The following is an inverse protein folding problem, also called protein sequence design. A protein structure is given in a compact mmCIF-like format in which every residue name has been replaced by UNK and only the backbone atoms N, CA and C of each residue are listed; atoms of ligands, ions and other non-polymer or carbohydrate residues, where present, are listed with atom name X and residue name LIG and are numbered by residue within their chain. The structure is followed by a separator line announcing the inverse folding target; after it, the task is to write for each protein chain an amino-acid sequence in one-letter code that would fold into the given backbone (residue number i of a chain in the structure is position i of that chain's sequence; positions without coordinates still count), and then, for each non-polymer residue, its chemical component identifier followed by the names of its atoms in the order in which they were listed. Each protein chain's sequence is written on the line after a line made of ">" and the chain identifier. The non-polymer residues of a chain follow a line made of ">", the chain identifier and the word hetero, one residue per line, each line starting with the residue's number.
data_IF_496797300809
#
_entry.id   IF_496797300809
#
_cell.length_a   1.000
_cell.length_b   1.000
_cell.length_c   1.000
_cell.angle_alpha   90.00
_cell.angle_beta   90.00
_cell.angle_gamma   90.00
#
_symmetry.space_group_name_H-M   'P 1'
#
loop_
_entity.id
_entity.type
_entity.pdbx_description
1 polymer ?
#
# COMPACT_ATOMS: atom_id res chain seq x y z
N UNK A 1 -16.07 17.11 -5.12
CA UNK A 1 -14.55 16.98 -4.88
C UNK A 1 -14.45 16.35 -3.90
N UNK A 2 -15.11 15.31 -3.67
CA UNK A 2 -14.74 14.69 -2.44
C UNK A 2 -14.95 13.29 -2.95
N UNK A 3 -16.27 13.13 -4.68
CA UNK A 3 -16.31 11.69 -5.41
C UNK A 3 -15.13 10.96 -5.74
N UNK A 4 -13.79 12.14 -6.24
CA UNK A 4 -12.45 11.05 -6.25
C UNK A 4 -11.58 10.32 -5.66
N UNK A 5 -12.42 10.27 -4.54
CA UNK A 5 -11.34 9.10 -3.23
C UNK A 5 -12.29 7.59 -3.55
N UNK A 6 -11.29 7.69 -4.90
CA UNK A 6 -11.79 5.59 -4.89
C UNK A 6 -10.57 5.36 -3.46
N UNK A 7 -11.80 4.19 -2.54
CA UNK A 7 -11.07 3.84 -1.56
C UNK A 7 -10.53 2.45 -1.85
N UNK A 8 -9.69 2.34 -2.39
CA UNK A 8 -8.64 1.47 -2.44
C UNK A 8 -8.53 1.70 -4.21
N UNK A 9 -6.81 1.72 -4.88
CA UNK A 9 -6.64 1.85 -6.15
C UNK A 9 -6.29 0.14 -6.54
N UNK A 10 -7.32 -0.66 -6.25
CA UNK A 10 -7.56 -1.96 -6.89
C UNK A 10 -8.04 -1.81 -8.24
N UNK A 11 -7.75 -2.13 -9.33
CA UNK A 11 -8.03 -2.60 -10.93
C UNK A 11 -8.30 -3.94 -10.97
N UNK A 12 -10.04 -4.15 -11.23
CA UNK A 12 -10.14 -5.28 -11.53
C UNK A 12 -9.96 -6.12 -12.89
N UNK A 13 -9.06 -6.99 -12.38
CA UNK A 13 -8.11 -7.37 -14.30
C UNK A 13 -8.18 -9.29 -13.91
N UNK A 14 -8.40 -9.79 -14.78
CA UNK A 14 -8.69 -11.38 -15.01
C UNK A 14 -7.09 -11.84 -15.20
N UNK A 15 -5.72 -12.16 -14.24
CA UNK A 15 -4.72 -12.04 -14.17
C UNK A 15 -4.08 -13.34 -13.34
N UNK A 16 -3.47 -14.00 -13.58
CA UNK A 16 -3.03 -15.06 -12.93
C UNK A 16 -2.53 -14.19 -11.66
N UNK A 17 -2.05 -13.00 -11.65
CA UNK A 17 -1.81 -12.21 -10.24
C UNK A 17 -2.73 -12.31 -9.49
N UNK A 18 -4.08 -12.02 -9.50
CA UNK A 18 -5.41 -11.56 -9.56
C UNK A 18 -5.82 -12.95 -8.48
N UNK A 19 -5.34 -13.97 -9.23
CA UNK A 19 -6.13 -15.36 -8.54
C UNK A 19 -5.19 -15.64 -7.32
N UNK A 20 -4.03 -15.33 -7.47
CA UNK A 20 -2.90 -15.84 -6.08
C UNK A 20 -3.50 -15.37 -4.92
N UNK A 21 -3.42 -16.17 -3.65
CA UNK A 21 -4.36 -15.85 -2.15
C UNK A 21 -3.07 -14.99 -1.99
N UNK A 22 -4.32 -14.01 -1.54
CA UNK A 22 -3.93 -12.18 -1.31
C UNK A 22 -2.87 -12.27 -0.10
N UNK A 23 -2.70 -13.75 0.88
CA UNK A 23 -1.55 -13.90 2.15
C UNK A 23 -0.21 -14.12 1.72
N UNK A 24 -0.39 -14.82 0.67
CA UNK A 24 0.77 -15.08 -0.22
C UNK A 24 1.17 -13.85 -1.10
N UNK A 25 0.41 -12.90 -1.38
CA UNK A 25 1.01 -11.44 -2.06
C UNK A 25 1.53 -10.62 -1.28
N UNK A 26 1.13 -11.32 0.10
CA UNK A 26 1.75 -10.03 1.29
C UNK A 26 3.31 -10.51 1.41
N UNK A 27 2.76 -11.59 1.90
CA UNK A 27 4.79 -12.25 2.27
C UNK A 27 5.37 -12.03 0.82
N UNK A 28 4.73 -12.16 -0.59
CA UNK A 28 5.42 -11.95 -1.55
C UNK A 28 6.41 -10.49 -1.61
N UNK A 29 4.99 -9.21 -1.49
CA UNK A 29 5.68 -8.10 -1.67
C UNK A 29 6.53 -7.93 -0.16
N UNK A 30 6.18 -8.25 0.99
CA UNK A 30 7.15 -8.52 2.55
C UNK A 30 8.85 -8.57 1.60
N UNK A 31 8.97 -9.92 1.30
CA UNK A 31 9.94 -10.29 0.69
C UNK A 31 10.55 -9.62 -0.37
N UNK A 32 9.90 -9.01 -1.37
CA UNK A 32 10.33 -7.58 -2.56
C UNK A 32 11.36 -6.84 -2.17
N UNK A 33 10.57 -6.08 -0.62
CA UNK A 33 11.08 -4.68 -0.22
C UNK A 33 12.09 -5.26 0.37
N UNK A 34 12.28 -6.63 1.66
CA UNK A 34 13.63 -7.24 2.06
C UNK A 34 14.58 -7.38 1.45
N UNK A 35 14.39 -8.12 -0.04
CA UNK A 35 15.20 -8.02 -1.15
C UNK A 35 15.79 -6.98 -1.67
N UNK A 36 15.12 -5.84 -2.07
CA UNK A 36 15.54 -4.71 -2.43
C UNK A 36 16.75 -4.08 -1.34
N UNK A 37 16.19 -4.01 -0.03
CA UNK A 37 16.64 -2.95 1.23
C UNK A 37 17.97 -4.11 1.27
N UNK A 38 18.23 -5.16 1.12
CA UNK A 38 19.09 -6.10 1.15
C UNK A 38 20.47 -6.32 0.41
N UNK A 39 19.75 -5.25 -0.88
CA UNK A 39 20.59 -5.19 -2.15
C UNK A 39 22.06 -4.14 -2.28
N UNK A 40 23.04 -5.24 -2.19
CA UNK A 40 24.19 -4.10 -2.50
C UNK A 40 25.00 -3.74 -3.46
N UNK A 41 24.50 -4.05 -4.13
CA UNK A 41 25.37 -3.97 -6.01
C UNK A 41 24.12 -4.34 -6.95
N UNK A 42 24.19 -3.35 -8.57
CA UNK A 42 23.55 -3.37 -9.42
C UNK A 42 23.40 -4.78 -9.50
N UNK A 43 23.90 -5.82 -9.39
CA UNK A 43 22.95 -7.20 -10.07
C UNK A 43 22.35 -7.61 -9.24
N UNK A 44 22.41 -7.59 -7.88
CA UNK A 44 21.51 -7.68 -7.00
C UNK A 44 19.98 -6.82 -7.07
N UNK A 45 20.14 -5.91 -7.10
CA UNK A 45 19.06 -4.71 -7.44
C UNK A 45 18.51 -4.96 -8.87
N UNK A 46 19.19 -5.47 -10.18
CA UNK A 46 18.81 -5.24 -11.15
C UNK A 46 17.50 -7.19 -10.83
N UNK A 47 18.17 -8.14 -10.27
CA UNK A 47 17.32 -9.16 -10.18
C UNK A 47 15.82 -8.72 -8.94
N UNK A 48 16.34 -7.97 -8.45
CA UNK A 48 15.22 -7.33 -7.52
C UNK A 48 14.06 -6.65 -8.73
N UNK A 49 14.51 -5.85 -9.03
CA UNK A 49 14.07 -5.20 -10.67
C UNK A 49 12.94 -6.35 -11.20
N UNK A 50 13.86 -7.35 -12.09
CA UNK A 50 13.44 -8.23 -12.88
C UNK A 50 12.23 -8.92 -12.00
N UNK A 51 12.57 -9.47 -10.75
CA UNK A 51 11.54 -10.07 -10.37
C UNK A 51 10.21 -9.45 -10.16
N UNK A 52 10.29 -7.95 -9.76
CA UNK A 52 8.77 -7.04 -9.36
C UNK A 52 8.06 -6.89 -11.16
N UNK A 53 9.16 -6.40 -12.12
CA UNK A 53 8.99 -6.55 -13.34
C UNK A 53 8.16 -7.78 -14.20
N UNK A 54 8.27 -9.10 -13.88
CA UNK A 54 7.71 -10.10 -14.17
C UNK A 54 5.94 -10.46 -13.16
N UNK A 55 6.05 -9.48 -11.81
CA UNK A 55 4.75 -9.40 -11.32
C UNK A 55 3.98 -8.29 -11.47
N UNK A 56 4.79 -7.55 -12.69
CA UNK A 56 3.64 -6.67 -13.05
C UNK A 56 2.86 -7.11 -14.35
N UNK A 57 4.27 -7.73 -15.20
CA UNK A 57 3.53 -8.42 -16.44
C UNK A 57 2.53 -9.39 -16.32
N UNK A 58 2.44 -10.40 -15.34
CA UNK A 58 1.44 -11.30 -15.06
C UNK A 58 0.27 -10.58 -14.29
N UNK A 59 0.37 -9.13 -13.79
CA UNK A 59 -0.80 -8.51 -13.31
C UNK A 59 -1.57 -7.91 -14.30
N UNK A 60 -1.45 -8.04 -15.55
CA UNK A 60 -1.83 -7.39 -16.87
C UNK A 60 -2.91 -6.07 -16.28
N UNK A 61 -1.66 -5.14 -16.07
CA UNK A 61 -2.22 -3.85 -15.21
C UNK A 61 -1.68 -3.05 -16.33
N UNK A 62 -2.42 -1.90 -16.93
CA UNK A 62 -1.47 -1.00 -17.99
C UNK A 62 -0.34 -0.17 -16.91
N UNK A 63 0.83 0.25 -17.91
CA UNK A 63 1.91 0.52 -17.36
C UNK A 63 1.56 1.96 -16.74
N UNK A 64 0.85 2.63 -17.98
CA UNK A 64 0.47 3.96 -16.90
C UNK A 64 0.02 4.19 -15.76
N UNK A 65 -0.91 2.95 -15.56
CA UNK A 65 -1.08 3.25 -13.89
C UNK A 65 0.08 3.25 -13.06
N UNK A 66 0.90 2.39 -13.08
CA UNK A 66 2.28 2.21 -12.57
C UNK A 66 2.70 3.67 -12.43
N UNK A 67 3.09 3.98 -13.85
CA UNK A 67 3.76 5.32 -13.77
C UNK A 67 2.72 6.64 -13.55
N UNK A 68 1.78 6.71 -13.02
CA UNK A 68 1.22 7.54 -12.31
C UNK A 68 0.91 7.14 -10.84
N UNK A 69 1.19 6.01 -10.27
CA UNK A 69 1.76 5.77 -8.93
C UNK A 69 3.23 6.62 -8.86
N UNK A 70 4.12 6.75 -9.38
CA UNK A 70 5.41 7.50 -9.71
C UNK A 70 5.30 9.04 -9.57
N UNK A 71 4.21 9.40 -9.99
CA UNK A 71 4.57 11.05 -10.39
C UNK A 71 3.82 11.59 -9.14
N UNK A 72 3.14 11.67 -8.00
CA UNK A 72 3.62 12.01 -6.91
C UNK A 72 4.89 12.08 -5.94
N UNK A 73 5.80 10.86 -6.07
CA UNK A 73 6.85 10.79 -5.75
C UNK A 73 8.26 10.82 -5.90
N UNK A 74 7.83 11.87 -7.80
CA UNK A 74 9.11 11.97 -8.32
C UNK A 74 9.65 13.22 -7.78
N UNK A 75 9.14 14.06 -6.96
CA UNK A 75 9.82 14.99 -6.55
C UNK A 75 10.86 14.51 -5.63
N UNK A 76 10.40 13.75 -4.84
CA UNK A 76 11.57 13.34 -3.21
C UNK A 76 12.80 12.06 -4.39
N UNK A 77 12.38 11.67 -5.35
CA UNK A 77 13.30 10.70 -5.82
C UNK A 77 14.34 11.43 -6.52
N UNK A 78 14.01 12.82 -7.54
CA UNK A 78 14.80 14.07 -7.86
C UNK A 78 15.70 14.52 -6.35
N UNK A 79 15.24 14.80 -5.60
CA UNK A 79 15.51 15.24 -4.32
C UNK A 79 16.83 14.33 -4.22
N UNK A 80 16.21 13.54 -3.61
CA UNK A 80 17.26 12.43 -2.79
C UNK A 80 18.42 12.09 -3.85
N UNK A 81 18.22 11.48 -5.29
CA UNK A 81 19.22 11.56 -6.03
C UNK A 81 20.05 12.86 -6.36
N UNK A 82 19.79 14.23 -6.17
CA UNK A 82 20.31 15.49 -6.33
C UNK A 82 21.35 15.56 -4.75
N UNK A 83 20.86 14.94 -3.66
CA UNK A 83 21.69 15.52 -2.40
C UNK A 83 23.08 14.14 -2.61
N UNK A 84 22.36 12.60 -3.26
CA UNK A 84 23.58 11.46 -3.65
C UNK A 84 24.58 11.94 -4.37
N UNK A 85 24.34 12.69 -5.31
CA UNK A 85 25.33 13.09 -6.19
C UNK A 85 26.58 14.26 -5.18
N UNK A 86 25.96 14.30 -4.46
CA UNK A 86 26.67 15.63 -3.62
C UNK A 86 27.53 14.79 -2.33
N UNK A 87 26.75 14.27 -2.18
CA UNK A 87 27.44 13.37 -0.65
C UNK A 87 28.49 12.00 -1.23
N UNK A 88 29.04 11.76 -2.07
CA UNK A 88 29.61 10.77 -2.80
C UNK A 88 30.86 10.46 -1.93
N UNK A 89 31.82 9.81 -1.69
CA UNK A 89 33.51 9.46 -0.77
C UNK A 89 33.90 9.14 -2.45
N UNK A 90 35.16 9.83 -2.48
CA UNK A 90 35.86 9.47 -3.36
C UNK A 90 36.41 10.97 -3.96
N UNK A 91 37.53 10.53 -4.99
CA UNK A 91 38.34 11.66 -5.85
C UNK A 91 36.96 12.17 -6.88
N UNK A 92 37.05 13.87 -6.54
CA UNK A 92 36.33 14.31 -7.25
C UNK A 92 36.57 14.77 -8.48
N UNK A 93 35.10 14.59 -9.14
CA UNK A 93 35.15 15.04 -10.75
C UNK A 93 35.71 16.24 -11.20
N UNK A 94 34.71 16.82 -10.29
CA UNK A 94 33.95 18.56 -10.66
C UNK A 94 34.52 18.77 -9.14
N UNK A 95 35.14 19.86 -8.88
CA UNK A 95 35.07 20.54 -7.30
C UNK A 95 34.41 22.46 -7.88
N UNK A 96 33.27 22.65 -7.50
CA UNK A 96 32.65 23.43 -7.30
C UNK A 96 32.42 24.30 -5.91
N UNK A 97 33.43 24.48 -5.25
CA UNK A 97 33.86 25.25 -4.06
C UNK A 97 34.01 24.22 -2.75
N UNK A 98 32.16 24.28 -2.25
CA UNK A 98 32.20 23.12 -1.64
C UNK A 98 31.36 22.01 -2.05
N UNK A 99 30.61 22.29 -3.25
CA UNK A 99 30.42 20.58 -3.53
C UNK A 99 31.35 20.19 -4.28
N UNK A 100 31.62 19.12 -4.06
CA UNK A 100 31.98 17.69 -4.72
C UNK A 100 31.23 17.20 -5.96
N UNK A 101 31.39 16.56 -6.66
CA UNK A 101 30.51 15.46 -7.61
C UNK A 101 31.99 14.52 -7.60
N UNK A 102 31.32 13.37 -7.29
CA UNK A 102 32.53 12.24 -7.56
C UNK A 102 31.54 10.82 -8.14
N UNK A 103 32.38 10.29 -8.99
CA UNK A 103 31.72 9.32 -9.32
C UNK A 103 30.81 8.15 -8.65
N UNK A 104 31.49 7.64 -7.77
CA UNK A 104 30.74 6.90 -6.86
C UNK A 104 29.58 7.88 -6.37
N UNK A 105 29.51 9.29 -5.66
CA UNK A 105 27.66 10.10 -5.84
C UNK A 105 27.18 9.56 -6.94
N UNK A 106 27.68 9.84 -8.44
CA UNK A 106 26.42 9.67 -9.41
C UNK A 106 26.11 7.89 -9.32
N UNK A 107 27.14 6.95 -9.06
CA UNK A 107 26.58 5.59 -9.09
C UNK A 107 25.81 5.46 -8.08
N UNK A 108 25.75 6.05 -6.61
CA UNK A 108 25.13 5.80 -5.74
C UNK A 108 23.41 6.83 -5.78
N UNK A 109 23.66 7.98 -6.39
CA UNK A 109 22.41 8.35 -6.78
C UNK A 109 21.50 7.66 -7.77
N UNK A 110 21.97 7.11 -8.79
CA UNK A 110 21.38 6.35 -9.59
C UNK A 110 20.88 4.97 -9.27
N UNK A 111 21.21 4.16 -7.97
CA UNK A 111 21.35 2.78 -7.72
C UNK A 111 20.38 3.22 -6.58
N UNK A 112 20.23 4.11 -5.84
CA UNK A 112 19.65 4.70 -4.85
C UNK A 112 17.58 5.01 -5.68
N UNK A 113 17.96 5.68 -6.66
CA UNK A 113 16.88 5.98 -7.14
C UNK A 113 16.16 4.91 -7.86
N UNK A 114 16.66 3.69 -8.42
CA UNK A 114 16.34 2.50 -9.04
C UNK A 114 15.56 1.73 -7.45
N UNK A 115 16.37 1.94 -6.69
CA UNK A 115 15.58 1.06 -5.18
C UNK A 115 14.20 1.65 -5.10
N UNK A 116 14.45 3.10 -4.88
CA UNK A 116 12.88 4.14 -4.32
C UNK A 116 11.96 3.42 -5.46
N UNK A 117 12.11 3.89 -6.37
CA UNK A 117 11.20 3.02 -8.19
C UNK A 117 10.66 1.72 -8.02
N UNK A 118 11.48 1.02 -7.57
CA UNK A 118 11.68 -0.18 -7.25
C UNK A 118 10.51 -0.75 -6.21
N UNK A 119 10.77 -0.14 -4.75
CA UNK A 119 9.68 -0.17 -3.99
C UNK A 119 8.44 0.18 -4.27
N UNK A 120 8.27 1.25 -4.85
CA UNK A 120 6.41 2.17 -5.04
C UNK A 120 6.02 0.61 -5.76
N UNK A 121 7.14 0.55 -7.18
CA UNK A 121 6.41 -0.60 -7.60
C UNK A 121 5.92 -2.08 -7.31
N UNK A 122 6.98 -2.14 -6.15
CA UNK A 122 6.62 -3.28 -5.54
C UNK A 122 5.44 -2.94 -5.00
N UNK A 123 5.33 -2.21 -4.10
CA UNK A 123 3.72 -2.32 -3.11
C UNK A 123 2.90 -1.57 -4.34
N UNK A 124 2.89 -1.39 -5.22
CA UNK A 124 1.66 -0.84 -6.24
C UNK A 124 1.17 -2.18 -6.92
N UNK A 125 2.03 -3.15 -7.27
CA UNK A 125 1.54 -4.73 -7.31
C UNK A 125 0.78 -4.91 -6.84
N UNK A 126 0.86 -4.67 -4.93
CA UNK A 126 -0.16 -5.44 -4.05
C UNK A 126 -1.50 -4.67 -4.03
N UNK A 127 -1.55 -3.40 -4.48
CA UNK A 127 -2.53 -2.57 -4.26
C UNK A 127 -3.37 -2.42 -5.58
N UNK A 128 -3.06 -2.44 -6.12
CA UNK A 128 -3.57 -2.93 -7.32
C UNK A 128 -4.08 -4.15 -7.58
N UNK A 129 -3.24 -5.04 -7.49
CA UNK A 129 -4.31 -6.47 -7.18
C UNK A 129 -5.08 -7.18 -6.48
N UNK A 130 -4.99 -6.52 -5.26
CA UNK A 130 -5.58 -6.92 -4.43
C UNK A 130 -6.88 -5.85 -3.69
N UNK A 131 -8.15 -6.11 -3.42
CA UNK A 131 -9.00 -5.81 -2.88
C UNK A 131 -8.95 -5.03 -1.52
N UNK A 132 -9.32 -3.93 -0.88
CA UNK A 132 -8.81 -3.71 0.29
C UNK A 132 -9.33 -4.64 1.47
N UNK A 133 -10.73 -5.12 0.82
CA UNK A 133 -11.30 -6.35 2.23
C UNK A 133 -10.95 -7.68 2.10
N UNK A 134 -10.13 -8.21 0.92
CA UNK A 134 -9.40 -9.10 0.84
C UNK A 134 -8.09 -8.95 1.46
N UNK A 135 -7.66 -8.12 1.80
CA UNK A 135 -6.19 -7.22 1.98
C UNK A 135 -6.90 -7.71 3.49
N UNK A 136 -7.55 -6.96 4.41
CA UNK A 136 -8.10 -7.39 5.76
C UNK A 136 -8.52 -8.74 5.98
N UNK A 137 -8.84 -9.38 5.17
CA UNK A 137 -9.42 -11.17 5.34
C UNK A 137 -7.94 -11.66 5.59
N UNK A 138 -6.62 -11.66 3.89
CA UNK A 138 -5.32 -11.99 4.46
C UNK A 138 -4.84 -11.97 5.73
N UNK A 139 -4.55 -10.40 5.91
CA UNK A 139 -4.04 -9.91 7.36
C UNK A 139 -4.09 -10.54 8.63
N UNK A 140 -5.86 -10.69 9.12
CA UNK A 140 -6.53 -11.27 10.23
C UNK A 140 -6.06 -12.95 10.07
N UNK A 141 -5.77 -13.61 8.89
CA UNK A 141 -5.25 -14.60 8.95
C UNK A 141 -4.02 -14.78 9.05
N UNK A 142 -3.13 -14.06 8.60
CA UNK A 142 -1.47 -14.03 8.78
C UNK A 142 -1.33 -13.96 10.69
N UNK A 143 -2.39 -12.89 11.33
CA UNK A 143 -1.77 -12.75 12.08
C UNK A 143 -2.73 -13.70 13.66
N UNK A 144 -3.78 -14.39 13.14
CA UNK A 144 -3.86 -15.49 13.65
C UNK A 144 -3.47 -15.84 14.53
N UNK A 145 -1.96 -16.32 14.58
CA UNK A 145 -1.01 -16.62 15.85
C UNK A 145 -1.19 -15.68 17.11
N UNK A 146 -1.17 -14.52 16.66
CA UNK A 146 -1.39 -13.67 17.88
C UNK A 146 -2.27 -13.67 18.51
N UNK A 147 -3.74 -14.29 18.11
CA UNK A 147 -4.68 -14.55 18.99
C UNK A 147 -3.88 -15.62 20.48
N UNK A 148 -3.23 -15.78 20.42
CA UNK A 148 -2.16 -17.03 21.24
C UNK A 148 -1.81 -16.13 22.44
N UNK A 149 -1.44 -14.49 22.08
CA UNK A 149 -0.99 -13.64 23.07
C UNK A 149 -2.65 -13.03 23.38
N UNK A 150 -3.62 -13.46 23.59
CA UNK A 150 -4.90 -12.84 24.08
C UNK A 150 -5.19 -11.18 23.09
N UNK A 151 -4.35 -11.30 21.53
CA UNK A 151 -4.79 -10.29 20.94
C UNK A 151 -6.42 -10.36 20.47
N UNK A 152 -7.40 -9.70 20.46
CA UNK A 152 -8.59 -9.49 19.64
C UNK A 152 -8.61 -9.69 18.07
N UNK A 153 -7.67 -10.55 17.81
CA UNK A 153 -7.22 -10.47 15.86
C UNK A 153 -8.79 -10.35 14.75
N UNK A 154 -9.96 -11.55 15.28
CA UNK A 154 -10.44 -11.27 14.49
C UNK A 154 -11.75 -10.25 14.94
N UNK A 155 -11.71 -9.45 16.34
CA UNK A 155 -12.46 -8.31 16.27
C UNK A 155 -12.35 -7.52 15.61
N UNK A 156 -10.73 -6.87 15.82
CA UNK A 156 -9.81 -6.27 14.87
C UNK A 156 -9.88 -6.23 13.20
N UNK A 157 -10.26 -7.30 12.51
CA UNK A 157 -10.35 -7.40 11.32
C UNK A 157 -11.64 -7.35 10.92
N UNK A 158 -12.96 -7.86 11.84
CA UNK A 158 -14.20 -7.44 11.31
C UNK A 158 -14.83 -5.86 11.47
N UNK A 159 -14.25 -5.07 12.47
CA UNK A 159 -13.97 -3.21 12.68
C UNK A 159 -13.31 -2.83 11.40
N UNK A 160 -12.40 -3.76 10.79
CA UNK A 160 -11.62 -3.12 9.43
C UNK A 160 -12.73 -2.96 8.56
N UNK A 161 -13.40 -4.47 8.67
CA UNK A 161 -14.50 -4.98 7.07
C UNK A 161 -15.55 -4.26 7.00
N UNK A 162 -15.86 -3.80 8.33
CA UNK A 162 -17.19 -2.67 9.02
C UNK A 162 -16.75 -1.37 8.22
N UNK A 163 -15.36 -0.70 8.64
CA UNK A 163 -15.02 0.63 8.15
C UNK A 163 -15.20 0.86 6.34
N UNK A 164 -14.59 -0.30 6.22
CA UNK A 164 -14.60 -0.79 4.81
C UNK A 164 -15.40 -0.73 3.96
N UNK A 165 -16.68 -1.15 4.34
CA UNK A 165 -17.86 -1.08 4.02
C UNK A 165 -18.65 -0.08 4.26
N UNK A 166 -18.82 0.67 5.49
CA UNK A 166 -19.47 1.87 5.45
C UNK A 166 -18.71 3.64 4.77
N UNK A 167 -17.31 3.16 4.50
CA UNK A 167 -16.49 4.52 4.01
C UNK A 167 -16.78 4.88 2.85
N UNK A 168 -17.83 4.36 1.78
CA UNK A 168 -18.34 5.08 0.72
C UNK A 168 -19.30 5.61 0.91
N UNK A 169 -20.18 4.80 1.93
CA UNK A 169 -21.63 5.31 2.40
C UNK A 169 -21.42 6.65 3.29
N UNK A 170 -20.06 6.72 4.11
CA UNK A 170 -20.27 7.88 4.69
C UNK A 170 -19.65 8.55 3.64
N UNK A 171 -19.25 8.69 2.82
CA UNK A 171 -18.42 9.71 1.86
C UNK A 171 -19.74 10.61 1.32
N UNK A 172 -20.74 10.11 0.40
CA UNK A 172 -21.73 10.03 -0.34
C UNK A 172 -22.84 11.04 1.26
N UNK A 173 -22.67 10.32 2.25
CA UNK A 173 -23.12 11.00 3.16
C UNK A 173 -23.21 12.36 3.88
N UNK A 174 -21.68 12.33 3.28
CA UNK A 174 -20.74 13.94 3.79
C UNK A 174 -20.96 14.71 2.55
N UNK A 175 -20.92 14.49 1.40
CA UNK A 175 -21.69 15.59 0.19
C UNK A 175 -22.59 16.11 0.19
N UNK A 176 -23.94 14.48 0.35
CA UNK A 176 -25.31 15.17 0.87
C UNK A 176 -25.52 16.38 1.54
N UNK A 177 -24.83 16.38 3.02
CA UNK A 177 -24.97 16.80 4.63
C UNK A 177 -24.24 18.12 3.94
N UNK A 178 -22.93 18.24 2.99
CA UNK A 178 -21.83 19.38 2.71
C UNK A 178 -23.45 20.55 1.56
N UNK A 179 -23.55 19.60 0.78
CA UNK A 179 -24.43 20.13 0.28
C UNK A 179 -25.78 21.04 0.55
N UNK A 180 -26.30 20.73 1.37
CA UNK A 180 -27.61 20.78 2.28
C UNK A 180 -27.01 22.37 3.14
N UNK A 181 -25.51 22.42 3.91
CA UNK A 181 -24.99 23.11 4.32
C UNK A 181 -24.31 24.31 3.71
N UNK A 182 -24.21 23.99 2.26
CA UNK A 182 -24.04 24.85 1.57
C UNK A 182 -25.37 25.43 1.36
N UNK A 183 -26.39 25.27 0.98
CA UNK A 183 -27.80 25.94 0.64
C UNK A 183 -28.15 26.82 1.88
N UNK A 184 -27.83 26.15 2.86
CA UNK A 184 -28.13 26.83 4.01
C UNK A 184 -27.42 28.70 4.36
N UNK A 185 -26.10 28.52 3.83
CA UNK A 185 -25.77 29.79 3.29
C UNK A 185 -24.05 29.57 4.29
N UNK A 186 -23.82 27.86 4.72
CA UNK A 186 -22.74 28.08 4.98
C UNK A 186 -21.78 28.11 4.03
N UNK A 187 -20.89 29.42 4.56
CA UNK A 187 -19.47 29.41 3.92
C UNK A 187 -18.33 28.35 4.36
N UNK A 188 -17.77 27.41 3.49
CA UNK A 188 -16.59 26.70 3.99
C UNK A 188 -15.36 27.02 3.58
N UNK A 189 -15.32 27.83 2.09
CA UNK A 189 -14.45 27.92 1.38
C UNK A 189 -13.27 29.58 1.43
N UNK A 190 -13.98 30.46 2.06
CA UNK A 190 -13.97 31.58 2.53
C UNK A 190 -13.42 31.83 4.00
N UNK A 191 -12.33 32.74 4.49
CA UNK A 191 -11.97 33.63 5.76
C UNK A 191 -10.85 32.22 6.34
N UNK A 192 -9.86 32.67 7.34
CA UNK A 192 -9.28 32.02 8.19
C UNK A 192 -9.18 30.55 8.08
N UNK A 193 -8.31 29.71 8.62
CA UNK A 193 -8.33 28.27 8.91
C UNK A 193 -8.84 27.70 10.37
N UNK A 194 -9.25 29.09 11.31
CA UNK A 194 -10.17 28.86 12.22
C UNK A 194 -11.67 28.88 12.30
N UNK A 195 -12.32 29.35 11.19
CA UNK A 195 -13.22 29.94 10.53
C UNK A 195 -14.12 28.57 9.46
N UNK A 196 -12.81 28.37 8.86
CA UNK A 196 -13.24 26.96 8.32
C UNK A 196 -13.13 25.94 8.92
N UNK A 197 -12.65 25.49 10.21
CA UNK A 197 -12.94 24.74 10.65
C UNK A 197 -14.09 24.45 11.87
N UNK A 198 -14.85 25.91 12.27
CA UNK A 198 -15.97 26.01 12.48
C UNK A 198 -17.05 25.63 11.78
N UNK A 199 -16.90 26.23 10.45
CA UNK A 199 -17.21 26.24 9.04
C UNK A 199 -17.70 24.62 8.87
N UNK A 200 -17.23 23.39 9.62
CA UNK A 200 -17.13 22.09 9.36
C UNK A 200 -18.10 21.36 10.35
N UNK A 201 -18.00 22.38 11.56
CA UNK A 201 -18.97 21.44 12.81
C UNK A 201 -20.09 21.32 12.50
N UNK A 202 -21.43 22.11 11.82
CA UNK A 202 -22.47 21.94 11.06
C UNK A 202 -22.51 20.24 10.55
N UNK A 203 -21.68 20.27 9.60
CA UNK A 203 -21.24 18.90 8.53
C UNK A 203 -21.14 17.60 9.65
N UNK A 204 -20.02 17.70 10.73
CA UNK A 204 -19.60 16.65 11.37
C UNK A 204 -20.68 15.91 12.08
N UNK A 205 -21.53 17.49 13.14
CA UNK A 205 -22.69 16.85 14.09
C UNK A 205 -23.46 16.01 13.84
N UNK A 206 -24.09 16.08 12.75
CA UNK A 206 -25.18 15.47 11.69
C UNK A 206 -24.38 13.82 10.87
N UNK A 207 -22.73 14.18 10.97
CA UNK A 207 -22.17 12.65 10.22
C UNK A 207 -22.02 11.78 11.20
N UNK A 208 -21.48 12.42 12.86
CA UNK A 208 -21.52 11.72 13.79
C UNK A 208 -22.88 10.73 14.34
N UNK A 209 -23.80 11.56 14.58
CA UNK A 209 -25.28 11.28 14.64
C UNK A 209 -25.35 9.82 14.03
N UNK A 210 -25.58 9.89 12.60
CA UNK A 210 -26.11 9.36 11.32
C UNK A 210 -24.87 8.26 11.32
N UNK A 211 -24.00 7.93 11.65
CA UNK A 211 -22.83 6.71 11.97
C UNK A 211 -23.39 6.22 13.15
N UNK A 212 -23.53 7.02 14.54
CA UNK A 212 -24.09 6.31 15.84
C UNK A 212 -25.42 5.11 15.21
N UNK A 213 -26.01 5.76 14.69
CA UNK A 213 -27.57 5.69 14.31
C UNK A 213 -27.21 3.93 13.70
N UNK A 214 -26.34 3.81 12.66
CA UNK A 214 -26.51 2.77 11.78
C UNK A 214 -24.95 1.76 11.99
N UNK A 215 -24.26 2.30 13.43
CA UNK A 215 -23.47 1.38 14.34
C UNK A 215 -24.88 0.67 15.35
N UNK A 216 -25.12 1.54 15.94
CA UNK A 216 -26.85 1.05 17.04
C UNK A 216 -27.58 -0.25 15.65
N UNK A 217 -27.85 0.37 14.55
CA UNK A 217 -28.47 -0.70 13.56
C UNK A 217 -28.32 -1.99 13.30
N UNK A 218 -26.44 -2.17 13.25
CA UNK A 218 -25.85 -3.21 12.97
C UNK A 218 -25.95 -3.53 14.14
N UNK A 219 -25.70 -3.13 15.03
CA UNK A 219 -25.62 -4.18 16.17
C UNK A 219 -26.75 -5.03 16.78
N UNK A 220 -27.58 -4.43 16.74
CA UNK A 220 -28.62 -4.92 16.79
C UNK A 220 -29.33 -6.23 15.87
N UNK A 221 -28.64 -5.83 14.51
CA UNK A 221 -29.08 -6.84 13.72
C UNK A 221 -27.67 -8.26 13.73
N UNK A 222 -26.78 -7.81 14.35
CA UNK A 222 -25.76 -8.53 14.88
C UNK A 222 -26.43 -9.15 16.00
N UNK A 223 -26.97 -8.74 17.33
CA UNK A 223 -27.42 -9.74 18.19
C UNK A 223 -28.70 -10.71 17.84
N UNK A 224 -29.52 -10.34 17.16
CA UNK A 224 -30.61 -10.63 16.31
C UNK A 224 -30.31 -12.05 15.69
N UNK A 225 -29.13 -11.92 15.04
CA UNK A 225 -28.57 -12.99 14.30
C UNK A 225 -28.13 -14.09 15.42
N UNK A 226 -27.26 -13.69 16.65
CA UNK A 226 -27.43 -14.24 17.66
C UNK A 226 -25.02 -14.67 17.57
N UNK A 227 -24.69 -13.22 17.58
CA UNK A 227 -23.66 -12.62 17.40
C UNK A 227 -23.13 -12.82 18.49
N UNK A 228 -22.15 -13.51 18.68
CA UNK A 228 -21.58 -13.79 20.51
C UNK A 228 -20.29 -13.42 20.29
N UNK A 229 -19.25 -12.82 19.22
CA UNK A 229 -17.56 -12.93 19.06
C UNK A 229 -17.17 -14.10 17.97
N UNK A 230 -15.58 -14.21 18.12
CA UNK A 230 -15.51 -14.78 16.61
C UNK A 230 -15.17 -16.81 17.30
N UNK A 231 -15.65 -16.58 18.12
CA UNK A 231 -15.52 -18.25 18.48
C UNK A 231 -16.26 -19.13 18.19
N UNK A 232 -16.22 -20.59 17.95
CA UNK A 232 -16.59 -21.10 16.88
C UNK A 232 -17.51 -20.75 15.35
N UNK A 233 -17.00 -19.69 14.84
CA UNK A 233 -17.50 -19.28 13.69
C UNK A 233 -16.21 -19.85 12.27
N UNK A 234 -17.44 -20.50 11.33
CA UNK A 234 -16.75 -20.59 10.24
C UNK A 234 -16.92 -19.49 9.02
N UNK A 235 -15.85 -19.11 8.26
CA UNK A 235 -16.21 -17.84 7.16
C UNK A 235 -16.67 -18.53 6.19
N UNK A 236 -17.72 -17.94 5.27
CA UNK A 236 -18.48 -18.27 4.08
C UNK A 236 -17.14 -18.52 2.69
N UNK A 237 -16.44 -17.62 2.68
CA UNK A 237 -15.09 -17.45 2.02
C UNK A 237 -14.07 -17.73 2.56
N UNK A 238 -13.46 -19.35 2.31
CA UNK A 238 -12.34 -20.06 2.66
C UNK A 238 -11.16 -19.36 1.79
N UNK A 239 -9.98 -19.16 1.96
CA UNK A 239 -9.26 -18.62 1.36
C UNK A 239 -8.20 -20.10 1.04
N UNK A 240 -8.02 -20.57 -0.06
CA UNK A 240 -7.32 -22.01 -0.19
C UNK A 240 -6.15 -21.64 -0.82
N UNK A 241 -5.08 -22.12 -1.09
CA UNK A 241 -3.63 -22.08 -1.95
C UNK A 241 -4.15 -22.79 -2.84
N UNK A 242 -3.83 -22.44 -4.32
CA UNK A 242 -4.21 -22.55 -5.75
C UNK A 242 -2.98 -22.92 -6.14
N UNK A 243 -2.92 -23.66 -7.29
CA UNK A 243 -1.70 -23.91 -8.38
C UNK A 243 -1.05 -22.98 -8.82
N UNK A 244 -1.35 -21.80 -8.67
CA UNK A 244 -0.74 -20.35 -8.96
C UNK A 244 0.12 -19.72 -8.40
N UNK A 245 -0.23 -20.48 -6.76
CA UNK A 245 0.24 -19.85 -5.75
C UNK A 245 2.01 -20.71 -5.21
N UNK A 246 1.99 -21.95 -5.79
CA UNK A 246 3.07 -22.94 -5.86
C UNK A 246 3.90 -22.15 -7.32
N UNK A 247 3.08 -21.87 -8.45
CA UNK A 247 4.28 -21.08 -9.16
C UNK A 247 5.07 -19.99 -8.24
N UNK A 248 4.44 -19.16 -8.29
CA UNK A 248 4.86 -17.95 -7.67
C UNK A 248 5.51 -17.94 -6.38
N UNK A 249 5.61 -19.05 -5.46
CA UNK A 249 6.52 -19.61 -4.48
C UNK A 249 7.98 -20.11 -5.37
N UNK A 250 7.78 -20.98 -6.06
CA UNK A 250 9.14 -21.64 -6.58
C UNK A 250 9.86 -20.34 -7.38
N UNK A 251 9.42 -18.89 -7.84
CA UNK A 251 9.71 -17.88 -8.67
C UNK A 251 10.30 -17.41 -7.87
N UNK A 252 9.75 -17.25 -6.45
CA UNK A 252 10.29 -16.64 -5.37
C UNK A 252 11.50 -17.07 -4.51
N UNK A 253 11.83 -18.71 -4.64
CA UNK A 253 12.84 -19.40 -4.51
C UNK A 253 14.06 -19.14 -5.37
N UNK A 254 13.48 -19.06 -6.52
CA UNK A 254 14.38 -19.20 -7.57
C UNK A 254 15.16 -17.73 -7.70
N UNK A 255 14.52 -16.60 -7.34
CA UNK A 255 14.91 -15.23 -7.61
C UNK A 255 15.81 -14.93 -6.53
N UNK A 256 15.41 -15.61 -4.96
CA UNK A 256 16.39 -15.59 -3.90
C UNK A 256 17.49 -16.53 -4.12
N UNK A 257 17.84 -17.08 -4.83
CA UNK A 257 18.82 -18.44 -5.13
C UNK A 257 19.38 -17.24 -5.89
N UNK A 258 19.37 -16.58 -6.96
CA UNK A 258 20.12 -15.74 -7.75
C UNK A 258 20.46 -14.50 -7.20
N UNK A 259 19.83 -13.77 -6.14
CA UNK A 259 19.61 -12.73 -5.08
C UNK A 259 21.14 -12.92 -4.84
N UNK A 260 21.05 -14.09 -4.21
CA UNK A 260 21.93 -14.55 -3.37
C UNK A 260 23.07 -14.54 -3.36
N UNK A 261 23.67 -15.26 -4.76
CA UNK A 261 24.73 -16.05 -5.49
C UNK A 261 25.10 -14.24 -6.44
N UNK A 262 24.27 -13.39 -6.46
CA UNK A 262 24.62 -11.75 -7.18
C UNK A 262 25.01 -10.95 -6.43
N UNK A 263 24.80 -11.59 -4.82
CA UNK A 263 25.40 -10.85 -3.82
C UNK A 263 26.26 -11.11 -3.19
N UNK A 264 26.75 -12.29 -3.33
CA UNK A 264 28.16 -12.53 -2.83
C UNK A 264 29.28 -12.76 -3.66
N UNK A 265 29.10 -12.92 -5.28
CA UNK A 265 29.73 -12.57 -5.87
C UNK A 265 30.26 -11.95 -6.62
N UNK A 266 29.65 -10.33 -6.58
CA UNK A 266 30.25 -9.24 -6.85
C UNK A 266 30.41 -8.21 -5.65
N UNK A 267 31.01 -7.59 -5.30
CA UNK A 267 31.35 -6.59 -4.07
C UNK A 267 30.63 -5.54 -4.22
N UNK A 268 30.65 -5.04 -2.89
CA UNK A 268 29.16 -3.85 -2.40
C UNK A 268 29.88 -2.99 -3.42
N UNK A 269 28.77 -1.51 -3.89
CA UNK A 269 28.98 -0.42 -4.71
C UNK A 269 28.89 1.00 -3.18
N UNK A 270 28.02 0.06 -2.11
CA UNK A 270 28.13 1.01 -1.17
C UNK A 270 29.44 0.51 0.38
#
# INVERSE_FOLDING_TARGET
>A
MISDITLGQYFPAKSPMHRTDPRMKICLTVFAIVLIFVARNFLSLAVSVLFIGVGMACSKIPLKLYLKSLKPILFIIVFTAVLNIFYGSGDPLVQLGWLKITLSGILNSVFVSIRIVTLILASSVLTFTTSPTQLTDAIERLLRPLAKLHVPVHEFAMMMTIALRFGPTLLEETDKIMSAQKARGADMESGGIVQRIKALVPVLIPLFVSAFRRAYDLATAMESRCYHGGEGRTKMKILKFGHTDWVVLVFAVLALGLFITANILIPPVL
#
